data_IF_250670909686
#
_entry.id   IF_250670909686
#
_cell.length_a   1.000
_cell.length_b   1.000
_cell.length_c   1.000
_cell.angle_alpha   90.00
_cell.angle_beta   90.00
_cell.angle_gamma   90.00
#
_symmetry.space_group_name_H-M   'P 1'
#
loop_
_entity.id
_entity.type
_entity.pdbx_description
1 polymer ?
#
# COMPACT_ATOMS: atom_id res chain seq x y z
N UNK A 1 -29.15 -17.16 -9.70
CA UNK A 1 -29.76 -16.95 -11.70
C UNK A 1 -29.38 -15.99 -11.87
N UNK A 2 -28.87 -15.44 -11.73
CA UNK A 2 -28.18 -14.07 -12.45
C UNK A 2 -26.58 -14.11 -13.74
N UNK A 3 -26.33 -15.24 -14.05
CA UNK A 3 -24.94 -15.33 -14.82
C UNK A 3 -25.16 -15.81 -16.07
N UNK A 4 -26.55 -16.04 -16.34
CA UNK A 4 -26.93 -17.25 -17.76
C UNK A 4 -27.39 -16.59 -18.77
N UNK A 5 -27.55 -15.09 -18.85
CA UNK A 5 -28.57 -14.68 -20.20
C UNK A 5 -28.10 -13.62 -20.90
N UNK A 6 -26.49 -13.36 -20.91
CA UNK A 6 -25.90 -12.37 -21.39
C UNK A 6 -24.97 -12.97 -22.87
N UNK A 7 -25.37 -14.45 -22.92
CA UNK A 7 -24.07 -15.06 -23.59
C UNK A 7 -25.19 -15.03 -24.74
N UNK A 8 -24.89 -14.09 -26.29
CA UNK A 8 -25.82 -14.57 -27.87
C UNK A 8 -26.21 -16.33 -27.75
N UNK A 9 -27.31 -16.49 -28.19
CA UNK A 9 -27.65 -18.27 -28.31
C UNK A 9 -26.95 -18.80 -29.70
N UNK A 10 -26.46 -17.74 -30.36
CA UNK A 10 -25.44 -17.41 -31.78
C UNK A 10 -24.43 -18.61 -31.45
N UNK A 11 -23.44 -17.81 -29.98
CA UNK A 11 -22.24 -18.54 -29.33
C UNK A 11 -22.16 -20.05 -29.43
N UNK A 12 -23.02 -20.61 -28.85
CA UNK A 12 -23.77 -21.32 -27.84
C UNK A 12 -24.01 -22.82 -28.90
N UNK A 13 -24.76 -22.11 -30.00
CA UNK A 13 -24.99 -23.36 -31.28
C UNK A 13 -23.88 -23.51 -32.50
N UNK A 14 -23.02 -22.91 -32.27
CA UNK A 14 -21.43 -22.97 -33.24
C UNK A 14 -20.49 -23.65 -32.58
N UNK A 15 -20.59 -24.42 -31.30
CA UNK A 15 -19.59 -24.94 -30.86
C UNK A 15 -19.84 -26.56 -30.44
N UNK A 16 -18.59 -27.38 -31.27
CA UNK A 16 -19.06 -28.82 -30.93
C UNK A 16 -19.53 -29.65 -30.01
N UNK A 17 -18.84 -28.77 -28.50
CA UNK A 17 -19.47 -29.68 -27.52
C UNK A 17 -19.51 -28.83 -26.30
N UNK A 18 -21.03 -29.12 -25.74
CA UNK A 18 -22.04 -27.78 -25.16
C UNK A 18 -20.93 -27.58 -23.70
N UNK A 19 -20.16 -28.98 -23.09
CA UNK A 19 -20.09 -28.73 -21.70
C UNK A 19 -18.59 -27.95 -21.84
N UNK A 20 -17.16 -28.29 -22.54
CA UNK A 20 -16.04 -27.85 -23.16
C UNK A 20 -16.15 -25.97 -23.18
N UNK A 21 -17.44 -25.48 -24.12
CA UNK A 21 -17.84 -24.28 -24.44
C UNK A 21 -17.88 -23.42 -23.10
N UNK A 22 -18.83 -24.23 -22.00
CA UNK A 22 -19.12 -23.67 -21.13
C UNK A 22 -17.94 -23.42 -19.42
N UNK A 23 -17.43 -23.96 -19.52
CA UNK A 23 -16.26 -24.09 -19.01
C UNK A 23 -14.91 -23.09 -19.77
N UNK A 24 -15.26 -22.64 -20.66
CA UNK A 24 -14.23 -21.95 -21.27
C UNK A 24 -14.71 -20.32 -21.49
N UNK A 25 -15.79 -20.11 -21.08
CA UNK A 25 -16.53 -19.15 -21.05
C UNK A 25 -16.43 -18.61 -19.76
N UNK A 26 -16.87 -19.65 -18.62
CA UNK A 26 -16.21 -18.89 -17.20
C UNK A 26 -15.47 -18.40 -16.83
N UNK A 27 -14.09 -19.55 -17.41
CA UNK A 27 -12.98 -19.17 -17.23
C UNK A 27 -12.75 -17.71 -17.51
N UNK A 28 -13.46 -17.32 -18.92
CA UNK A 28 -12.88 -16.13 -19.76
C UNK A 28 -13.59 -14.89 -18.65
N UNK A 29 -14.80 -15.16 -18.06
CA UNK A 29 -15.61 -13.94 -17.50
C UNK A 29 -14.44 -14.12 -16.28
N UNK A 30 -14.30 -15.07 -15.54
CA UNK A 30 -12.94 -14.67 -14.32
C UNK A 30 -11.32 -13.85 -14.92
N UNK A 31 -11.38 -14.52 -16.19
CA UNK A 31 -9.80 -13.53 -16.72
C UNK A 31 -10.69 -12.01 -16.78
N UNK A 32 -11.35 -11.73 -16.99
CA UNK A 32 -12.13 -10.27 -17.57
C UNK A 32 -12.29 -9.75 -16.24
N UNK A 33 -12.57 -10.62 -14.74
CA UNK A 33 -13.08 -9.97 -13.77
C UNK A 33 -12.28 -8.96 -13.29
N UNK A 34 -10.66 -9.99 -13.02
CA UNK A 34 -9.53 -9.60 -12.27
C UNK A 34 -8.94 -8.74 -13.08
N UNK A 35 -9.14 -8.91 -14.36
CA UNK A 35 -8.26 -7.92 -15.27
C UNK A 35 -8.99 -6.40 -15.05
N UNK A 36 -10.04 -6.08 -14.92
CA UNK A 36 -10.70 -4.99 -14.88
C UNK A 36 -10.47 -4.59 -13.61
N UNK A 37 -10.50 -5.51 -12.67
CA UNK A 37 -9.92 -5.06 -10.80
C UNK A 37 -8.42 -4.36 -10.95
N UNK A 38 -7.60 -5.29 -12.00
CA UNK A 38 -6.73 -5.10 -11.84
C UNK A 38 -6.25 -3.56 -12.69
N UNK A 39 -6.97 -2.89 -13.83
CA UNK A 39 -6.73 -1.99 -14.04
C UNK A 39 -7.18 -1.09 -13.15
N UNK A 40 -8.36 -1.00 -12.63
CA UNK A 40 -8.57 -0.63 -11.40
C UNK A 40 -7.83 0.09 -10.35
N UNK A 41 -7.23 -1.16 -9.73
CA UNK A 41 -6.05 -0.92 -8.81
C UNK A 41 -5.47 -0.24 -9.06
N UNK A 42 -4.09 0.18 -10.33
CA UNK A 42 -3.57 0.62 -11.52
C UNK A 42 -3.81 1.92 -11.28
N UNK A 43 -4.89 2.21 -11.49
CA UNK A 43 -6.06 3.86 -11.68
C UNK A 43 -6.11 4.43 -10.55
N UNK A 44 -5.86 3.59 -9.32
CA UNK A 44 -6.27 3.97 -8.04
C UNK A 44 -4.81 4.48 -7.22
N UNK A 45 -3.36 3.88 -8.02
CA UNK A 45 -2.52 3.62 -7.25
C UNK A 45 -1.65 4.98 -8.19
N UNK A 46 -2.29 5.01 -9.36
CA UNK A 46 -1.73 6.48 -10.07
C UNK A 46 -2.03 7.42 -9.81
N UNK A 47 -3.56 7.74 -9.45
CA UNK A 47 -4.45 9.32 -9.68
C UNK A 47 -4.08 9.60 -8.07
N UNK A 48 -4.72 8.59 -6.65
CA UNK A 48 -4.81 8.91 -5.77
C UNK A 48 -3.33 9.49 -5.12
N UNK A 49 -2.17 9.03 -5.19
CA UNK A 49 -0.65 9.76 -4.58
C UNK A 49 -0.31 11.00 -5.39
N UNK A 50 -0.11 11.75 -4.70
CA UNK A 50 0.47 13.46 -5.34
C UNK A 50 2.00 13.04 -5.49
N UNK A 51 2.44 11.49 -6.02
CA UNK A 51 4.00 11.00 -6.64
C UNK A 51 3.83 10.87 -7.86
N UNK A 52 4.56 11.28 -8.66
CA UNK A 52 5.01 10.32 -10.23
C UNK A 52 4.92 8.90 -10.01
N UNK A 53 4.53 8.17 -9.68
CA UNK A 53 4.80 6.92 -9.37
C UNK A 53 4.79 5.95 -10.93
N UNK A 54 5.91 4.95 -11.65
CA UNK A 54 5.75 4.42 -12.47
C UNK A 54 4.99 3.52 -12.47
N UNK A 55 4.39 3.07 -13.91
CA UNK A 55 3.26 2.17 -13.66
C UNK A 55 3.83 0.74 -13.32
N UNK A 56 5.60 0.38 -13.79
CA UNK A 56 6.04 -0.55 -13.82
C UNK A 56 6.54 -0.84 -12.04
N UNK A 57 6.39 -0.13 -11.46
CA UNK A 57 6.16 -0.28 -9.63
C UNK A 57 4.95 -0.21 -9.36
N UNK A 58 4.18 -0.41 -10.02
CA UNK A 58 2.26 -0.36 -9.24
C UNK A 58 1.55 -1.95 -9.65
N UNK A 59 2.53 -2.58 -10.45
CA UNK A 59 1.84 -3.97 -11.19
C UNK A 59 1.84 -4.81 -9.83
N UNK A 60 2.39 -5.29 -8.98
CA UNK A 60 2.90 -6.01 -8.53
C UNK A 60 1.37 -6.32 -6.86
N UNK A 61 1.84 -4.88 -6.84
CA UNK A 61 0.28 -4.71 -5.44
C UNK A 61 -0.85 -4.58 -6.10
N UNK A 62 -1.21 -4.08 -7.34
CA UNK A 62 -2.21 -4.01 -7.89
C UNK A 62 -2.69 -5.42 -8.25
N UNK A 63 -2.34 -6.53 -8.58
CA UNK A 63 -2.54 -7.88 -8.65
C UNK A 63 -2.48 -8.44 -7.98
N UNK A 64 -2.02 -7.78 -6.36
CA UNK A 64 -2.65 -9.27 -5.69
C UNK A 64 -3.66 -8.39 -5.12
N UNK A 65 -4.07 -6.95 -4.74
CA UNK A 65 -4.88 -6.53 -4.71
C UNK A 65 -6.33 -6.98 -5.28
N UNK A 66 -6.43 -7.13 -6.68
CA UNK A 66 -7.38 -7.39 -8.41
C UNK A 66 -7.52 -8.78 -7.35
N UNK A 67 -6.79 -9.84 -6.96
CA UNK A 67 -7.24 -11.32 -6.32
C UNK A 67 -7.76 -11.29 -5.37
N UNK A 68 -7.52 -10.54 -4.31
CA UNK A 68 -8.25 -10.09 -3.01
C UNK A 68 -9.28 -9.54 -3.10
N UNK A 69 -10.04 -8.78 -4.02
CA UNK A 69 -11.16 -8.03 -4.34
C UNK A 69 -12.01 -9.27 -5.22
N UNK A 70 -11.82 -9.91 -6.14
CA UNK A 70 -12.53 -11.06 -6.52
C UNK A 70 -12.99 -11.73 -5.05
N UNK A 71 -11.41 -12.63 -4.54
CA UNK A 71 -12.75 -12.89 -3.34
C UNK A 71 -13.32 -12.30 -2.33
N UNK A 72 -12.75 -11.31 -2.00
CA UNK A 72 -13.82 -10.31 -1.30
C UNK A 72 -15.29 -10.34 -1.98
N UNK A 73 -15.52 -10.11 -2.84
CA UNK A 73 -16.52 -10.27 -3.75
C UNK A 73 -17.33 -11.04 -3.73
N UNK A 74 -17.11 -12.60 -3.69
CA UNK A 74 -17.63 -13.79 -3.58
C UNK A 74 -17.71 -13.91 -2.38
N UNK A 75 -16.83 -13.41 -1.12
CA UNK A 75 -17.36 -14.20 0.17
C UNK A 75 -18.12 -13.29 1.06
N UNK A 76 -18.39 -11.40 0.38
CA UNK A 76 -19.46 -10.44 0.83
C UNK A 76 -20.77 -10.79 0.99
N UNK A 77 -21.26 -11.59 -0.12
CA UNK A 77 -22.79 -12.16 0.01
C UNK A 77 -22.74 -12.79 1.33
N UNK A 78 -21.44 -13.95 1.20
CA UNK A 78 -22.21 -15.00 2.32
C UNK A 78 -22.00 -14.46 3.70
N UNK A 79 -21.50 -13.26 3.64
CA UNK A 79 -21.59 -12.80 4.91
C UNK A 79 -22.41 -11.96 5.65
N UNK A 80 -23.06 -11.08 4.16
CA UNK A 80 -24.13 -10.57 4.71
C UNK A 80 -25.67 -11.66 5.08
N UNK A 81 -25.57 -13.00 4.35
CA UNK A 81 -26.67 -13.88 4.34
C UNK A 81 -26.82 -14.77 5.26
N UNK A 82 -25.56 -14.78 6.32
CA UNK A 82 -25.04 -15.73 7.13
C UNK A 82 -25.06 -14.74 8.59
N UNK A 83 -25.00 -13.41 8.50
CA UNK A 83 -25.07 -12.39 9.79
C UNK A 83 -26.02 -11.48 9.84
N UNK A 84 -26.25 -10.64 8.60
CA UNK A 84 -27.32 -9.55 8.55
C UNK A 84 -28.68 -10.12 7.50
N UNK A 85 -29.33 -11.22 7.88
CA UNK A 85 -30.62 -11.37 7.62
C UNK A 85 -31.67 -11.14 8.43
N UNK A 86 -31.44 -10.88 9.80
CA UNK A 86 -32.76 -10.26 10.78
C UNK A 86 -32.40 -8.98 10.49
N UNK A 87 -31.52 -7.86 10.03
CA UNK A 87 -31.28 -6.24 10.65
C UNK A 87 -31.69 -5.70 9.01
N UNK A 88 -32.24 -6.90 7.71
CA UNK A 88 -32.22 -6.09 6.42
C UNK A 88 -33.06 -4.92 6.35
N UNK A 89 -33.39 -4.21 7.78
CA UNK A 89 -33.70 -2.61 7.65
C UNK A 89 -33.26 -1.17 7.10
N UNK A 90 -33.74 -0.20 6.85
CA UNK A 90 -33.21 1.26 6.78
C UNK A 90 -32.02 0.97 7.11
N UNK A 91 -31.27 0.86 8.79
CA UNK A 91 -30.18 0.69 8.77
C UNK A 91 -29.08 -0.22 8.68
N UNK A 92 -29.65 -1.12 7.98
CA UNK A 92 -28.54 -2.54 7.63
C UNK A 92 -28.26 -2.56 6.29
N UNK A 93 -29.02 -1.30 5.36
CA UNK A 93 -27.51 -0.95 4.39
C UNK A 93 -26.79 0.06 4.35
N UNK A 94 -26.62 0.78 5.59
CA UNK A 94 -25.57 1.75 6.01
C UNK A 94 -24.27 0.84 6.37
N UNK A 95 -24.75 -0.16 7.52
CA UNK A 95 -24.18 -0.74 7.96
C UNK A 95 -22.96 -1.78 7.16
N UNK A 96 -23.76 -2.06 6.15
CA UNK A 96 -23.32 -3.22 4.80
C UNK A 96 -22.75 -2.67 3.90
N UNK A 97 -22.83 -1.01 3.71
CA UNK A 97 -22.10 -0.13 2.76
C UNK A 97 -20.93 0.12 3.65
N UNK A 98 -20.74 0.35 4.72
CA UNK A 98 -19.91 0.90 5.73
C UNK A 98 -18.77 -0.26 5.88
N UNK A 99 -19.31 -1.75 5.51
CA UNK A 99 -18.50 -2.80 6.25
C UNK A 99 -17.74 -3.15 4.84
N UNK A 100 -18.35 -2.98 3.69
CA UNK A 100 -17.95 -3.14 2.24
C UNK A 100 -17.32 -2.36 2.19
N UNK A 101 -16.78 -1.00 2.57
CA UNK A 101 -15.64 0.12 2.20
C UNK A 101 -14.88 -0.24 3.02
N UNK A 102 -14.87 -0.45 4.35
CA UNK A 102 -13.84 -0.93 5.18
C UNK A 102 -12.94 -2.35 5.04
N UNK A 103 -13.64 -3.25 4.50
CA UNK A 103 -12.90 -4.15 3.60
C UNK A 103 -12.19 -4.06 2.55
N UNK A 104 -12.94 -2.87 1.77
CA UNK A 104 -12.46 -2.61 0.56
C UNK A 104 -11.31 -1.81 0.65
N UNK A 105 -11.15 -0.32 2.02
CA UNK A 105 -9.95 -0.02 2.12
C UNK A 105 -9.18 -0.53 2.36
N UNK A 106 -9.39 -1.68 3.35
CA UNK A 106 -7.92 -2.56 3.82
C UNK A 106 -7.31 -3.15 2.24
N UNK A 107 -8.15 -4.06 1.45
CA UNK A 107 -7.32 -4.46 0.55
C UNK A 107 -7.20 -3.54 -0.37
N UNK A 108 -7.23 -2.28 -0.67
CA UNK A 108 -6.62 -1.29 -1.76
C UNK A 108 -5.07 -0.45 -0.60
N UNK A 109 -5.48 -0.57 0.76
CA UNK A 109 -3.95 -0.58 1.59
C UNK A 109 -2.78 -0.98 1.95
N UNK A 110 -3.20 -2.63 1.45
CA UNK A 110 -2.57 -3.80 1.77
C UNK A 110 -1.73 -4.07 0.18
N UNK A 111 -2.40 -3.66 -0.99
CA UNK A 111 -1.80 -3.76 -2.12
C UNK A 111 -0.93 -2.63 -2.54
N UNK A 112 -1.60 -1.14 -1.72
CA UNK A 112 -0.18 -0.71 -1.71
C UNK A 112 1.03 -0.28 -0.62
N UNK A 113 0.91 -0.87 -0.04
CA UNK A 113 1.98 -1.40 1.16
C UNK A 113 2.85 -2.41 0.84
N UNK A 114 2.43 -3.44 -0.15
CA UNK A 114 3.13 -4.22 -0.71
C UNK A 114 3.95 -3.25 -2.32
N UNK A 115 3.20 -2.46 -2.88
CA UNK A 115 3.74 -1.82 -3.63
C UNK A 115 5.23 -0.75 -3.36
N UNK A 116 5.05 -0.40 -1.88
CA UNK A 116 5.89 0.59 -1.22
C UNK A 116 6.83 -0.70 -1.03
N UNK A 117 6.88 -1.28 -0.55
CA UNK A 117 7.47 -2.51 -0.05
C UNK A 117 8.59 -2.82 -1.09
N UNK A 118 8.31 -3.31 -2.46
CA UNK A 118 9.24 -3.50 -3.10
C UNK A 118 9.81 -2.59 -3.72
N UNK A 119 9.17 -0.96 -4.38
CA UNK A 119 9.62 -0.47 -4.94
C UNK A 119 10.04 1.28 -4.52
N UNK A 120 9.30 1.21 -3.38
CA UNK A 120 9.53 2.76 -3.08
C UNK A 120 10.10 1.40 -1.53
N UNK A 121 11.66 2.15 -1.82
CA UNK A 121 12.60 2.27 -0.37
C UNK A 121 12.32 3.61 0.12
N UNK A 122 11.16 3.65 0.85
CA UNK A 122 11.70 4.74 1.92
C UNK A 122 12.38 4.45 2.44
N UNK A 123 13.45 5.40 1.94
CA UNK A 123 14.62 5.78 2.92
C UNK A 123 13.49 5.97 4.74
N UNK A 124 13.96 5.39 4.95
CA UNK A 124 13.30 5.63 6.59
C UNK A 124 14.01 6.39 7.10
N UNK A 125 13.18 7.64 7.60
CA UNK A 125 13.94 8.86 8.15
C UNK A 125 15.38 8.21 8.88
N UNK A 126 16.50 8.71 8.96
CA UNK A 126 17.77 8.02 8.98
C UNK A 126 17.72 7.61 10.27
N UNK A 127 18.10 6.26 9.91
CA UNK A 127 17.67 5.35 10.76
C UNK A 127 18.34 5.68 12.80
N UNK A 128 19.04 6.61 12.65
CA UNK A 128 19.20 7.31 13.98
C UNK A 128 18.75 8.29 14.09
N UNK A 129 18.05 8.95 14.57
CA UNK A 129 17.85 10.19 15.08
C UNK A 129 19.38 11.05 15.69
N UNK A 130 20.08 10.20 16.16
CA UNK A 130 21.40 10.66 16.57
C UNK A 130 22.42 11.15 15.13
N UNK A 131 21.97 10.80 14.38
CA UNK A 131 22.89 10.87 12.64
C UNK A 131 22.24 12.05 11.99
N UNK A 132 20.63 12.41 12.06
CA UNK A 132 19.83 13.59 11.98
C UNK A 132 20.45 14.92 12.90
N UNK A 133 20.19 14.85 13.72
CA UNK A 133 20.98 15.77 14.80
C UNK A 133 22.39 15.61 14.94
N UNK A 134 23.47 14.80 15.02
CA UNK A 134 24.80 15.04 14.62
C UNK A 134 24.90 16.29 13.50
N UNK A 135 24.10 15.76 12.44
CA UNK A 135 24.01 16.63 10.48
C UNK A 135 23.58 17.81 11.05
N UNK A 136 22.62 18.06 11.69
CA UNK A 136 21.65 19.72 12.32
C UNK A 136 22.49 20.22 12.96
N UNK A 137 23.11 19.72 14.20
CA UNK A 137 24.12 20.31 15.15
C UNK A 137 25.44 20.87 14.07
N UNK A 138 26.33 19.47 13.54
CA UNK A 138 26.99 20.42 12.73
C UNK A 138 27.08 21.54 11.82
N UNK A 139 25.85 21.42 11.29
CA UNK A 139 25.48 22.51 10.20
C UNK A 139 25.72 23.83 11.43
N UNK A 140 24.41 23.88 12.47
CA UNK A 140 24.06 24.97 13.27
C UNK A 140 25.42 25.44 13.82
N UNK A 141 26.41 24.32 14.09
CA UNK A 141 28.01 24.95 14.67
C UNK A 141 28.68 25.09 13.46
N UNK A 142 28.59 25.30 12.28
CA UNK A 142 29.13 25.62 11.37
C UNK A 142 29.09 27.24 10.66
N UNK A 143 27.91 27.05 10.82
CA UNK A 143 27.20 28.66 10.35
C UNK A 143 26.90 29.77 11.67
N UNK A 144 27.42 29.13 13.25
CA UNK A 144 27.41 29.61 14.97
C UNK A 144 28.59 30.45 14.35
N UNK A 145 28.40 31.78 14.60
CA UNK A 145 29.74 32.60 15.07
C UNK A 145 30.48 31.86 15.72
N UNK A 146 32.30 31.94 16.13
CA UNK A 146 32.46 31.63 17.07
C UNK A 146 32.43 32.29 18.30
N UNK A 147 32.15 31.89 19.24
CA UNK A 147 31.95 32.29 20.39
C UNK A 147 33.35 33.44 21.27
N UNK A 148 32.76 34.52 21.15
CA UNK A 148 34.57 35.26 21.30
C UNK A 148 34.81 35.22 23.36
N UNK A 149 35.18 34.41 23.63
CA UNK A 149 35.57 33.79 24.59
C UNK A 149 36.74 34.83 25.77
N UNK A 150 36.01 36.01 26.28
CA UNK A 150 36.53 37.11 26.68
C UNK A 150 37.29 36.80 27.73
N UNK A 151 38.67 35.66 27.25
CA UNK A 151 39.21 35.64 28.65
C UNK A 151 40.08 36.69 29.53
N UNK A 152 39.34 37.16 30.47
CA UNK A 152 39.49 38.18 31.67
C UNK A 152 39.35 37.05 33.04
N UNK A 153 40.23 36.23 33.00
CA UNK A 153 40.25 35.43 34.13
C UNK A 153 41.69 35.05 34.18
N UNK A 154 42.62 36.42 35.13
CA UNK A 154 43.69 35.83 35.19
C UNK A 154 43.79 35.25 36.72
N UNK A 155 43.79 33.51 36.56
CA UNK A 155 44.05 32.73 37.34
C UNK A 155 43.12 31.81 37.04
N UNK A 156 43.27 30.39 36.19
CA UNK A 156 43.20 29.04 36.35
C UNK A 156 43.84 28.38 35.32
N UNK A 157 45.33 27.74 35.64
CA UNK A 157 45.67 26.91 34.32
C UNK A 157 44.86 25.75 34.38
N UNK A 158 44.67 25.35 33.13
CA UNK A 158 43.48 24.21 33.37
C UNK A 158 44.86 23.00 33.13
N UNK A 159 44.83 21.87 34.13
CA UNK A 159 45.71 21.22 34.50
C UNK A 159 45.81 20.30 33.26
N UNK A 160 47.20 20.65 32.12
CA UNK A 160 47.99 20.16 30.93
C UNK A 160 47.26 18.40 30.89
N UNK A 161 46.88 18.25 29.59
CA UNK A 161 46.07 16.98 30.01
C UNK A 161 47.84 15.86 29.65
N UNK A 162 48.07 15.16 30.67
CA UNK A 162 49.16 13.93 31.01
C UNK A 162 49.04 13.01 29.31
N UNK A 163 49.95 13.65 28.37
CA UNK A 163 50.53 12.91 26.94
C UNK A 163 50.28 11.05 27.66
N UNK A 164 49.24 10.92 27.39
CA UNK A 164 49.25 9.13 27.10
C UNK A 164 49.84 8.59 26.29
N UNK A 165 51.13 8.03 26.52
CA UNK A 165 52.43 7.82 25.75
C UNK A 165 51.78 6.63 24.53
N UNK A 166 51.75 7.28 23.14
CA UNK A 166 52.23 5.98 22.11
C UNK A 166 52.31 4.98 22.92
N UNK A 167 51.48 4.03 22.40
CA UNK A 167 51.61 2.17 23.23
C UNK A 167 51.49 1.48 21.39
N UNK A 168 52.74 1.29 21.08
CA UNK A 168 53.22 0.36 19.50
C UNK A 168 52.07 -0.73 19.50
#
# INVERSE_FOLDING_TARGET
MFSASSIPSFVINTLPNRNDAQFGIFVAGIIVSIFIAFILFILIYLIIPNKKMKLKHIWFGALIASFLLDIFIVLFPLYIRRFMGSFLGLIGFAVILITFFYYFSIILILGAQINAYFFERIQPLPDNIGTFLSQAVSRMLRTAPKPIFNNNNNNNQYPRPRRSQRYY
#
